data_IF_709426433942
#
_entry.id   IF_709426433942
#
_cell.length_a   1.000
_cell.length_b   1.000
_cell.length_c   1.000
_cell.angle_alpha   90.00
_cell.angle_beta   90.00
_cell.angle_gamma   90.00
#
_symmetry.space_group_name_H-M   'P 1'
#
loop_
_entity.id
_entity.type
_entity.pdbx_description
1 polymer ?
#
# COMPACT_ATOMS: atom_id res chain seq x y z
N UNK A 1 2.76 27.34 -5.88
CA UNK A 1 4.27 27.55 -5.33
C UNK A 1 4.58 27.59 -3.87
N UNK A 2 4.90 26.46 -3.59
CA UNK A 2 5.17 26.10 -2.36
C UNK A 2 6.31 25.30 -2.01
N UNK A 3 7.49 25.82 -1.48
CA UNK A 3 8.95 25.54 -1.26
C UNK A 3 8.78 24.43 -0.03
N UNK A 4 9.22 23.32 -0.73
CA UNK A 4 9.56 22.37 0.03
C UNK A 4 10.35 22.39 0.73
N UNK A 5 10.69 22.81 2.03
CA UNK A 5 11.82 23.26 3.51
C UNK A 5 11.42 21.32 3.77
N UNK A 6 12.82 21.34 4.10
CA UNK A 6 12.81 19.74 5.15
C UNK A 6 12.23 20.80 6.29
N UNK A 7 11.85 19.77 6.90
CA UNK A 7 11.69 20.68 8.51
C UNK A 7 12.67 20.86 9.27
N UNK A 8 12.63 21.85 10.21
CA UNK A 8 13.23 22.06 11.40
C UNK A 8 13.89 20.89 12.55
N UNK A 9 14.77 20.36 11.99
CA UNK A 9 14.85 19.11 13.20
C UNK A 9 14.82 20.24 14.76
N UNK A 10 14.49 19.27 15.97
CA UNK A 10 14.88 19.95 16.82
C UNK A 10 15.22 18.36 18.15
N UNK A 11 16.58 19.00 18.60
CA UNK A 11 16.58 17.43 19.69
C UNK A 11 15.99 17.68 20.91
N UNK A 12 14.92 18.40 21.02
CA UNK A 12 13.98 18.23 22.32
C UNK A 12 12.20 18.27 21.91
N UNK A 13 12.54 16.66 20.71
CA UNK A 13 10.67 17.11 19.83
C UNK A 13 11.47 15.29 19.95
N UNK A 14 10.59 14.40 19.91
CA UNK A 14 10.39 12.93 19.50
C UNK A 14 11.11 12.62 18.39
N UNK A 15 11.27 11.32 18.47
CA UNK A 15 11.86 11.52 17.37
C UNK A 15 10.78 10.80 16.27
N UNK A 16 9.47 10.58 16.59
CA UNK A 16 8.28 10.14 15.82
C UNK A 16 7.64 11.42 15.55
N UNK A 17 8.11 12.79 16.13
CA UNK A 17 7.39 13.63 15.74
C UNK A 17 8.01 14.27 14.47
N UNK A 18 9.68 14.38 14.60
CA UNK A 18 10.53 14.71 13.59
C UNK A 18 10.37 13.71 12.40
N UNK A 19 10.18 12.34 12.29
CA UNK A 19 9.73 11.81 11.25
C UNK A 19 7.82 12.08 10.98
N UNK A 20 7.17 12.42 11.62
CA UNK A 20 5.89 12.73 10.94
C UNK A 20 5.87 14.22 10.27
N UNK A 21 6.98 14.94 10.98
CA UNK A 21 7.14 16.34 10.19
C UNK A 21 7.57 15.61 9.00
N UNK A 22 8.72 14.99 8.58
CA UNK A 22 9.61 15.10 7.48
C UNK A 22 8.23 13.78 6.17
N UNK A 23 7.45 12.81 6.95
CA UNK A 23 6.48 12.21 6.17
C UNK A 23 5.50 12.93 5.62
N UNK A 24 5.14 14.13 6.90
CA UNK A 24 3.90 15.20 6.11
C UNK A 24 4.71 16.14 5.16
N UNK A 25 6.02 16.65 5.07
CA UNK A 25 6.59 17.63 4.16
C UNK A 25 7.08 16.75 2.91
N UNK A 26 7.05 15.12 2.59
CA UNK A 26 7.32 14.67 1.63
C UNK A 26 6.53 14.63 0.85
N UNK A 27 7.04 14.65 -0.52
CA UNK A 27 6.57 14.76 -1.76
C UNK A 27 5.08 14.09 -2.13
N UNK A 28 3.73 14.28 -2.53
CA UNK A 28 2.90 13.16 -2.19
C UNK A 28 2.77 12.03 -2.85
N UNK A 29 3.39 11.96 -4.13
CA UNK A 29 4.14 11.18 -4.70
C UNK A 29 4.93 10.04 -3.84
N UNK A 30 6.00 10.37 -3.37
CA UNK A 30 7.06 10.08 -2.53
C UNK A 30 6.35 9.28 -0.93
N UNK A 31 5.58 10.19 -0.74
CA UNK A 31 4.63 9.81 0.10
C UNK A 31 3.98 8.64 0.04
N UNK A 32 3.65 8.07 -0.78
CA UNK A 32 2.93 7.08 -1.41
C UNK A 32 3.64 5.34 -1.39
N UNK A 33 4.53 5.66 -1.31
CA UNK A 33 5.82 4.57 -1.17
C UNK A 33 5.76 3.78 0.60
N UNK A 34 5.43 5.12 1.47
CA UNK A 34 5.17 4.72 2.80
C UNK A 34 3.78 3.69 2.93
N UNK A 35 2.98 3.75 2.28
CA UNK A 35 1.82 2.80 2.14
C UNK A 35 2.47 1.53 1.76
N UNK A 36 3.29 1.20 1.00
CA UNK A 36 3.61 -0.02 0.69
C UNK A 36 4.98 -0.87 1.59
N UNK A 37 4.68 0.18 2.95
CA UNK A 37 5.29 -0.54 4.01
C UNK A 37 4.41 -2.31 4.33
N UNK A 38 5.66 -3.01 4.57
CA UNK A 38 4.67 -4.43 4.96
C UNK A 38 4.32 -4.52 6.18
N UNK A 39 3.60 -4.10 7.46
CA UNK A 39 3.32 -3.44 8.92
C UNK A 39 2.60 -1.87 8.78
N UNK A 40 1.35 -2.42 9.00
CA UNK A 40 0.32 -1.05 9.84
C UNK A 40 1.16 0.09 10.30
N UNK A 41 1.21 0.96 10.48
CA UNK A 41 1.65 1.86 11.56
C UNK A 41 0.98 1.49 12.87
N UNK A 42 1.43 2.24 13.68
CA UNK A 42 0.76 2.86 14.59
C UNK A 42 0.43 3.92 15.38
N UNK A 43 -0.85 4.06 15.76
CA UNK A 43 -1.44 4.95 16.50
C UNK A 43 -2.48 5.63 15.24
N UNK A 44 -2.89 6.93 15.14
CA UNK A 44 -3.75 7.31 14.12
C UNK A 44 -3.41 7.19 12.80
N UNK A 45 -2.59 6.93 12.51
CA UNK A 45 -1.83 7.05 11.12
C UNK A 45 -1.09 5.80 10.42
N UNK A 46 -1.88 4.57 10.69
CA UNK A 46 -1.60 3.33 10.26
C UNK A 46 -1.19 2.94 9.31
N UNK A 47 -1.59 4.05 8.17
CA UNK A 47 -0.84 3.77 6.84
C UNK A 47 0.72 3.94 6.16
N UNK A 48 0.86 4.39 7.23
CA UNK A 48 2.30 4.95 7.37
C UNK A 48 3.04 4.08 8.12
N UNK A 49 4.19 3.58 8.10
CA UNK A 49 5.37 3.33 9.62
C UNK A 49 5.31 4.39 10.33
N UNK A 50 5.94 4.39 11.48
CA UNK A 50 6.36 4.76 12.87
C UNK A 50 7.80 4.72 12.55
N UNK A 51 8.92 5.86 13.13
CA UNK A 51 9.88 5.74 13.32
C UNK A 51 10.93 4.98 13.42
N UNK A 52 10.29 3.94 14.50
CA UNK A 52 10.97 2.62 15.00
C UNK A 52 10.71 1.15 13.36
N UNK A 53 9.51 1.49 13.01
CA UNK A 53 9.44 0.44 11.85
C UNK A 53 9.90 0.73 10.67
N UNK A 54 10.29 1.86 10.17
CA UNK A 54 11.18 2.58 9.46
C UNK A 54 12.57 2.46 9.68
N UNK A 55 13.04 2.20 10.68
CA UNK A 55 14.61 1.62 10.95
C UNK A 55 14.82 0.09 10.80
N UNK A 56 13.71 -0.36 11.74
CA UNK A 56 14.34 -2.04 11.43
C UNK A 56 13.46 -2.83 11.07
N UNK A 57 12.42 -2.33 10.07
CA UNK A 57 12.03 -3.51 9.25
C UNK A 57 12.39 -3.23 7.80
N UNK A 58 12.93 -4.42 7.03
CA UNK A 58 13.46 -4.50 5.87
C UNK A 58 12.41 -3.85 4.79
N UNK A 59 13.02 -3.02 4.34
CA UNK A 59 11.98 -2.48 2.91
C UNK A 59 11.41 -3.68 1.91
N UNK A 60 10.35 -3.46 1.73
CA UNK A 60 9.79 -4.50 0.53
C UNK A 60 11.27 -5.05 0.04
N UNK A 61 11.33 -6.22 -0.45
CA UNK A 61 12.93 -6.56 -0.68
C UNK A 61 13.31 -6.27 -1.97
N UNK A 62 12.12 -5.57 -3.09
CA UNK A 62 12.24 -5.19 -4.27
C UNK A 62 12.37 -3.90 -4.87
N UNK A 63 12.66 -3.23 -5.23
CA UNK A 63 13.32 -1.71 -5.75
C UNK A 63 11.96 -0.99 -5.59
N UNK A 64 12.11 0.68 -4.80
CA UNK A 64 11.80 1.39 -4.73
C UNK A 64 10.76 1.82 -6.03
N UNK A 65 9.33 1.53 -5.94
CA UNK A 65 8.88 1.67 -7.23
C UNK A 65 9.17 3.11 -7.60
N UNK A 66 9.56 3.36 -9.15
CA UNK A 66 10.03 4.63 -9.82
C UNK A 66 8.95 4.74 -10.54
N UNK A 67 7.75 4.76 -10.49
CA UNK A 67 6.63 5.12 -11.13
C UNK A 67 5.50 5.92 -10.42
N UNK A 68 4.74 6.64 -10.61
CA UNK A 68 4.05 7.17 -9.69
C UNK A 68 2.66 7.16 -10.39
N UNK A 69 1.81 6.61 -9.97
CA UNK A 69 0.96 6.45 -10.48
C UNK A 69 -0.27 6.70 -9.54
N UNK A 70 0.17 6.66 -7.88
CA UNK A 70 -0.72 6.79 -6.57
C UNK A 70 0.24 7.85 -6.35
N UNK A 71 -0.73 8.86 -5.76
CA UNK A 71 -0.07 10.05 -4.62
C UNK A 71 -0.97 10.06 -3.41
N UNK A 72 -0.08 10.32 -2.15
CA UNK A 72 -0.98 10.44 -1.27
C UNK A 72 -0.84 12.40 -0.81
N UNK A 73 -2.24 12.76 -0.98
CA UNK A 73 -2.50 13.77 -0.75
C UNK A 73 -2.52 14.48 0.98
N UNK A 74 -2.67 15.02 1.44
CA UNK A 74 -3.02 15.87 2.74
C UNK A 74 -3.54 16.87 2.90
N UNK A 75 -4.29 17.23 3.90
CA UNK A 75 -5.34 18.06 3.90
C UNK A 75 -4.82 18.89 5.31
N UNK A 76 -3.64 20.14 5.93
CA UNK A 76 -3.54 19.90 6.82
C UNK A 76 -4.17 20.77 8.11
N UNK A 77 -5.69 21.45 7.56
CA UNK A 77 -6.57 21.92 8.28
C UNK A 77 -7.25 20.51 9.33
N UNK A 78 -7.61 19.50 8.27
CA UNK A 78 -8.41 18.11 8.92
C UNK A 78 -7.81 17.55 9.44
N UNK A 79 -5.86 17.52 9.50
CA UNK A 79 -4.88 16.22 9.91
C UNK A 79 -6.06 15.47 8.65
N UNK A 80 -6.10 14.79 7.67
CA UNK A 80 -6.50 14.18 6.90
C UNK A 80 -5.30 13.77 5.76
N UNK A 81 -5.34 12.41 5.67
CA UNK A 81 -4.30 12.34 4.13
C UNK A 81 -5.42 11.26 3.15
N UNK A 82 -5.07 11.21 2.36
CA UNK A 82 -5.80 10.45 1.17
C UNK A 82 -4.81 9.92 0.19
N UNK A 83 -5.37 8.91 -0.31
CA UNK A 83 -4.13 8.61 -1.54
C UNK A 83 -5.24 8.35 -3.06
N UNK A 84 -4.61 8.70 -4.15
CA UNK A 84 -5.33 8.52 -5.24
C UNK A 84 -4.64 7.86 -5.83
N UNK A 85 -5.24 6.92 -6.51
CA UNK A 85 -4.38 5.38 -7.43
C UNK A 85 -5.50 4.50 -7.67
N UNK A 86 -5.11 3.37 -8.16
CA UNK A 86 -5.88 2.35 -8.36
C UNK A 86 -6.80 1.62 -6.82
N UNK A 87 -7.72 1.51 -6.67
CA UNK A 87 -8.38 1.07 -6.32
C UNK A 87 -9.18 -0.70 -6.90
N UNK A 88 -9.48 -1.71 -5.73
CA UNK A 88 -10.36 -2.62 -5.78
C UNK A 88 -11.30 -2.61 -4.75
N UNK A 89 -12.62 -2.19 -4.64
CA UNK A 89 -13.30 -2.28 -3.59
C UNK A 89 -13.24 -3.40 -3.05
N UNK A 90 -13.86 -4.36 -2.89
CA UNK A 90 -13.99 -5.26 -2.82
C UNK A 90 -12.92 -6.49 -3.65
N UNK A 91 -12.09 -7.31 -2.57
CA UNK A 91 -11.06 -8.46 -3.01
C UNK A 91 -11.13 -9.71 -1.66
N UNK A 92 -11.42 -10.59 -2.38
CA UNK A 92 -11.51 -11.54 -1.30
C UNK A 92 -10.00 -12.38 -1.30
N UNK A 93 -8.51 -11.90 0.16
CA UNK A 93 -7.56 -12.40 -0.24
C UNK A 93 -7.53 -13.71 0.45
N UNK A 94 -6.70 -14.81 0.07
CA UNK A 94 -7.07 -16.03 0.96
C UNK A 94 -5.34 -16.46 0.50
N UNK A 95 -5.05 -17.67 1.87
CA UNK A 95 -3.96 -18.52 1.20
C UNK A 95 -2.32 -17.95 1.75
N UNK A 96 -2.59 -16.28 2.71
CA UNK A 96 -1.54 -15.53 3.10
C UNK A 96 -1.24 -15.52 4.88
N UNK A 97 -2.32 -16.73 5.18
CA UNK A 97 -2.27 -16.54 6.99
C UNK A 97 -1.09 -17.81 7.20
N UNK A 98 -1.06 -19.20 6.33
CA UNK A 98 -0.12 -20.03 6.36
C UNK A 98 1.21 -19.59 7.04
N UNK A 99 1.25 -20.38 8.21
CA UNK A 99 2.65 -20.52 8.66
C UNK A 99 3.74 -20.68 7.93
N UNK A 100 4.65 -19.97 7.11
CA UNK A 100 5.66 -21.18 6.56
C UNK A 100 6.83 -20.86 7.44
N UNK A 101 7.53 -22.62 6.96
CA UNK A 101 8.44 -22.80 7.65
C UNK A 101 9.72 -22.81 7.09
N UNK A 102 9.92 -21.75 6.27
CA UNK A 102 11.35 -21.26 6.01
C UNK A 102 11.07 -19.65 5.50
N UNK A 103 11.99 -19.41 5.08
CA UNK A 103 12.47 -18.06 4.29
C UNK A 103 12.06 -17.87 2.73
N UNK A 104 10.80 -17.45 2.43
CA UNK A 104 10.35 -17.56 1.36
C UNK A 104 8.93 -16.38 1.27
N UNK A 105 8.76 -15.68 0.31
CA UNK A 105 7.30 -15.55 0.38
C UNK A 105 6.19 -16.22 0.01
N UNK A 106 5.03 -15.48 0.71
CA UNK A 106 3.75 -16.10 1.15
C UNK A 106 3.09 -16.23 -0.32
N UNK A 107 2.58 -17.10 -0.31
CA UNK A 107 1.62 -16.95 -2.14
C UNK A 107 0.07 -17.08 -1.85
N UNK A 108 -0.78 -16.41 -2.62
CA UNK A 108 -1.94 -16.89 -2.35
C UNK A 108 -3.02 -16.42 -3.69
N UNK A 109 -4.42 -15.85 -2.98
CA UNK A 109 -4.95 -15.56 -4.40
C UNK A 109 -5.74 -14.76 -3.91
N UNK A 110 -6.19 -13.62 -4.75
CA UNK A 110 -6.90 -12.15 -4.66
C UNK A 110 -8.65 -12.84 -5.82
N UNK A 111 -9.54 -12.86 -5.20
CA UNK A 111 -10.25 -13.54 -6.01
C UNK A 111 -11.57 -12.30 -5.66
N UNK A 112 -11.90 -11.54 -6.97
CA UNK A 112 -12.37 -10.63 -7.52
C UNK A 112 -13.66 -10.30 -8.42
N UNK A 113 -14.85 -10.30 -7.94
CA UNK A 113 -16.10 -9.73 -8.99
C UNK A 113 -15.75 -8.63 -10.21
N UNK A 114 -16.21 -9.21 -11.14
CA UNK A 114 -16.32 -7.97 -12.23
C UNK A 114 -17.41 -7.01 -12.25
N UNK A 115 -17.63 -6.27 -13.23
CA UNK A 115 -19.02 -5.63 -13.27
C UNK A 115 -20.05 -6.90 -13.65
N UNK A 116 -19.45 -7.89 -14.00
CA UNK A 116 -21.04 -8.65 -14.74
C UNK A 116 -20.98 -9.42 -13.94
N UNK A 117 -20.31 -9.63 -12.67
CA UNK A 117 -20.35 -10.82 -11.70
C UNK A 117 -19.89 -11.99 -11.62
N UNK A 118 -18.91 -11.93 -12.80
CA UNK A 118 -18.25 -12.86 -12.65
C UNK A 118 -16.88 -12.88 -11.79
N UNK A 119 -16.59 -14.13 -11.26
CA UNK A 119 -15.14 -14.18 -10.29
C UNK A 119 -14.43 -14.20 -11.16
N UNK A 120 -12.68 -13.53 -10.35
CA UNK A 120 -11.84 -13.41 -11.12
C UNK A 120 -10.29 -13.73 -10.31
N UNK A 121 -9.61 -14.92 -10.12
CA UNK A 121 -8.66 -14.82 -9.68
C UNK A 121 -7.28 -14.40 -10.33
N UNK A 122 -6.61 -14.25 -9.32
CA UNK A 122 -5.48 -13.53 -9.66
C UNK A 122 -4.49 -14.31 -8.94
N UNK A 123 -3.03 -14.71 -8.33
CA UNK A 123 -1.95 -14.76 -8.15
C UNK A 123 -1.42 -13.63 -7.36
N UNK A 124 -1.62 -13.92 -6.16
CA UNK A 124 -0.72 -12.93 -5.31
C UNK A 124 0.61 -13.22 -4.37
N UNK A 125 1.18 -12.53 -3.92
CA UNK A 125 2.43 -12.34 -2.98
C UNK A 125 2.43 -11.41 -2.01
N UNK A 126 2.84 -12.38 -0.95
CA UNK A 126 3.79 -11.07 -0.01
C UNK A 126 5.26 -11.72 0.24
N UNK A 127 6.01 -10.69 0.14
CA UNK A 127 7.80 -10.48 0.42
C UNK A 127 8.07 -10.16 1.98
N UNK A 128 6.91 -10.70 2.45
CA UNK A 128 7.38 -10.35 4.06
C UNK A 128 6.47 -11.42 4.80
N UNK A 129 6.86 -11.33 6.13
CA UNK A 129 5.87 -12.81 6.63
C UNK A 129 5.21 -12.41 8.03
N UNK A 130 4.60 -10.93 7.81
CA UNK A 130 3.33 -10.95 8.23
C UNK A 130 2.32 -11.55 7.74
N UNK A 131 1.56 -12.25 8.69
CA UNK A 131 0.78 -13.30 8.20
C UNK A 131 -0.79 -12.47 7.91
N UNK A 132 -1.21 -12.27 6.96
CA UNK A 132 -2.83 -11.88 6.49
C UNK A 132 -3.98 -12.89 5.99
N UNK A 133 -4.63 -12.96 7.39
CA UNK A 133 -5.70 -13.57 7.36
C UNK A 133 -7.03 -13.77 6.05
N UNK A 134 -7.45 -14.91 6.04
CA UNK A 134 -8.40 -14.74 4.77
C UNK A 134 -9.83 -13.95 5.45
N UNK A 135 -9.98 -12.90 4.59
CA UNK A 135 -11.19 -12.11 4.77
C UNK A 135 -11.08 -11.11 3.09
N UNK A 136 -12.41 -10.48 3.08
CA UNK A 136 -12.70 -9.51 2.13
C UNK A 136 -12.08 -7.82 2.23
N UNK A 137 -11.44 -7.60 1.70
CA UNK A 137 -10.50 -6.07 1.78
C UNK A 137 -10.71 -5.33 0.49
N UNK A 138 -10.81 -4.44 0.97
CA UNK A 138 -10.12 -2.98 -0.07
C UNK A 138 -8.96 -3.15 -0.35
N UNK A 139 -8.11 -3.21 -1.77
CA UNK A 139 -6.49 -2.81 -1.88
C UNK A 139 -6.41 -1.71 -3.16
N UNK A 140 -5.37 -0.92 -2.51
CA UNK A 140 -5.28 0.21 -2.81
C UNK A 140 -3.87 0.28 -3.63
N UNK A 141 -4.25 -0.13 -4.80
CA UNK A 141 -2.89 -0.20 -5.62
C UNK A 141 -1.82 1.03 -6.50
N UNK A 142 -0.45 0.64 -7.11
CA UNK A 142 0.06 1.22 -7.66
C UNK A 142 -0.11 0.90 -9.02
N UNK A 143 0.47 1.79 -10.30
CA UNK A 143 0.58 1.24 -11.39
C UNK A 143 2.00 0.68 -11.52
N UNK A 144 1.81 -0.89 -12.41
CA UNK A 144 2.35 -1.62 -12.22
C UNK A 144 4.08 -1.33 -12.94
N UNK A 145 5.53 -1.15 -12.37
CA UNK A 145 6.54 -0.48 -12.50
C UNK A 145 7.35 -1.72 -13.57
N UNK A 146 8.12 -1.54 -14.58
CA UNK A 146 9.12 -2.07 -14.80
C UNK A 146 10.75 -2.49 -13.89
N UNK A 147 11.13 -3.45 -13.03
CA UNK A 147 11.98 -3.73 -12.29
C UNK A 147 13.03 -3.72 -13.17
N UNK A 148 14.28 -3.80 -12.29
CA UNK A 148 15.97 -3.86 -12.53
C UNK A 148 16.01 -5.07 -13.52
N UNK A 149 15.22 -6.20 -13.27
CA UNK A 149 15.25 -7.24 -14.01
C UNK A 149 14.02 -7.64 -15.08
N UNK A 150 13.82 -6.51 -15.70
CA UNK A 150 12.54 -6.72 -16.53
C UNK A 150 11.45 -6.98 -16.67
N UNK A 151 11.07 -7.19 -15.33
CA UNK A 151 9.73 -8.12 -14.47
C UNK A 151 8.54 -6.99 -14.21
N UNK A 152 7.86 -6.83 -14.28
CA UNK A 152 6.43 -6.31 -14.17
C UNK A 152 6.18 -5.94 -12.89
N UNK A 153 6.20 -5.59 -11.73
CA UNK A 153 5.64 -5.68 -10.42
C UNK A 153 4.55 -4.86 -10.36
N UNK A 154 3.38 -5.02 -9.39
CA UNK A 154 2.54 -3.95 -8.65
C UNK A 154 1.75 -4.39 -7.67
N UNK A 155 2.28 -3.26 -6.61
CA UNK A 155 2.12 -3.24 -5.32
C UNK A 155 0.50 -2.91 -4.68
N UNK A 156 -0.04 -3.47 -4.15
CA UNK A 156 -1.14 -3.25 -3.56
C UNK A 156 -0.82 -3.05 -1.87
N UNK A 157 -1.76 -2.14 -1.17
CA UNK A 157 -2.16 -1.97 0.07
C UNK A 157 -3.40 -2.80 0.27
N UNK A 158 -3.53 -3.93 0.82
CA UNK A 158 -4.39 -4.39 1.48
C UNK A 158 -5.13 -3.89 3.00
N UNK A 159 -6.10 -3.28 2.85
CA UNK A 159 -6.86 -3.26 4.14
C UNK A 159 -8.25 -2.52 3.83
N UNK A 160 -9.08 -2.39 5.58
CA UNK A 160 -10.01 -2.75 5.53
C UNK A 160 -10.72 -1.20 4.95
N UNK A 161 -12.23 -1.64 4.73
CA UNK A 161 -13.16 -0.62 4.22
C UNK A 161 -13.71 0.16 5.78
N UNK A 162 -13.57 0.87 6.36
CA UNK A 162 -13.87 1.96 7.23
C UNK A 162 -15.14 3.05 6.63
N UNK A 163 -16.28 3.31 7.42
CA UNK A 163 -17.22 4.37 7.02
C UNK A 163 -16.70 5.43 6.39
N UNK A 164 -17.46 6.34 5.93
CA UNK A 164 -17.17 7.62 5.02
C UNK A 164 -15.63 7.12 4.35
N UNK A 165 -15.51 6.25 3.26
CA UNK A 165 -14.49 6.04 2.48
C UNK A 165 -13.25 6.00 2.99
N UNK A 166 -13.07 5.66 4.47
CA UNK A 166 -11.66 5.47 5.21
C UNK A 166 -11.12 4.01 4.64
N UNK A 167 -9.60 4.12 4.72
CA UNK A 167 -8.87 2.72 4.70
C UNK A 167 -7.91 2.65 5.40
N UNK A 168 -8.30 1.69 6.60
CA UNK A 168 -7.57 1.81 7.68
C UNK A 168 -6.24 -0.08 6.52
N UNK A 169 -5.07 0.35 6.52
CA UNK A 169 -3.78 -0.48 5.91
C UNK A 169 -3.94 -1.80 7.39
N UNK A 170 -3.77 -2.54 6.01
CA UNK A 170 -3.28 -3.91 7.16
C UNK A 170 -2.13 -4.39 6.85
N UNK A 171 -1.82 -4.61 5.53
CA UNK A 171 -0.67 -5.02 5.21
C UNK A 171 -0.36 -4.99 3.62
N UNK A 172 0.92 -5.79 2.47
CA UNK A 172 0.78 -5.64 1.63
C UNK A 172 1.26 -6.58 1.18
N UNK A 173 0.61 -6.83 -0.84
CA UNK A 173 0.87 -7.81 -1.24
C UNK A 173 1.40 -7.17 -2.79
N UNK A 174 1.79 -7.88 -3.57
CA UNK A 174 2.08 -7.55 -4.80
C UNK A 174 1.86 -9.17 -5.76
N UNK A 175 1.67 -8.08 -7.19
CA UNK A 175 1.16 -9.16 -8.41
C UNK A 175 2.16 -9.10 -9.20
N UNK A 176 3.14 -9.88 -10.01
CA UNK A 176 4.19 -10.31 -10.71
C UNK A 176 4.27 -11.12 -12.10
N UNK A 177 3.19 -11.61 -12.29
CA UNK A 177 2.59 -12.12 -13.35
C UNK A 177 2.21 -10.83 -14.35
N UNK A 178 2.05 -10.85 -15.60
CA UNK A 178 2.02 -9.87 -16.52
C UNK A 178 0.56 -9.92 -16.78
N UNK A 179 -0.13 -11.42 -17.17
CA UNK A 179 -1.33 -11.47 -17.57
C UNK A 179 -2.11 -10.80 -16.49
N UNK A 180 -1.81 -11.08 -14.95
CA UNK A 180 -2.44 -10.71 -13.56
C UNK A 180 -2.43 -9.13 -13.35
N UNK A 181 -1.62 -8.70 -14.20
CA UNK A 181 -1.05 -6.96 -13.98
C UNK A 181 -1.76 -6.51 -15.22
N UNK A 182 -2.62 -7.02 -16.31
CA UNK A 182 -3.48 -6.10 -16.98
C UNK A 182 -4.80 -6.60 -17.49
N UNK A 183 -5.38 -7.82 -17.17
CA UNK A 183 -6.37 -8.40 -16.95
C UNK A 183 -7.28 -7.69 -15.96
N UNK A 184 -6.84 -7.10 -14.90
CA UNK A 184 -7.73 -6.26 -13.98
C UNK A 184 -8.31 -4.94 -14.35
N UNK A 185 -7.45 -4.16 -15.48
CA UNK A 185 -7.78 -3.22 -16.27
C UNK A 185 -8.50 -2.89 -17.36
N UNK A 186 -8.72 -4.47 -18.21
CA UNK A 186 -9.11 -4.61 -19.18
C UNK A 186 -10.56 -5.36 -18.41
N UNK A 187 -10.91 -5.76 -17.28
CA UNK A 187 -12.29 -6.15 -16.71
C UNK A 187 -13.02 -5.09 -16.06
N UNK A 188 -12.52 -3.89 -16.34
CA UNK A 188 -12.97 -3.14 -15.07
C UNK A 188 -13.23 -3.19 -13.40
N UNK A 189 -12.41 -4.31 -13.15
CA UNK A 189 -12.25 -4.36 -11.76
C UNK A 189 -11.50 -2.93 -11.20
N UNK A 190 -10.60 -2.35 -11.87
CA UNK A 190 -9.50 -1.56 -11.21
C UNK A 190 -9.97 -0.24 -11.48
N UNK A 191 -11.02 0.92 -10.22
CA UNK A 191 -11.05 2.22 -10.43
C UNK A 191 -9.71 3.17 -9.81
N UNK A 192 -9.95 4.07 -10.85
CA UNK A 192 -9.05 5.27 -9.63
C UNK A 192 -10.18 5.85 -8.83
N UNK A 193 -9.92 6.12 -7.90
CA UNK A 193 -10.69 6.47 -6.94
C UNK A 193 -9.55 7.30 -5.64
N UNK A 194 -10.30 8.15 -4.63
CA UNK A 194 -10.05 8.50 -3.75
C UNK A 194 -10.31 8.36 -2.25
N UNK A 195 -9.44 7.60 -1.41
CA UNK A 195 -9.57 7.37 -0.24
C UNK A 195 -9.07 7.80 0.83
N UNK A 196 -9.53 7.64 1.79
CA UNK A 196 -9.15 8.43 3.26
C UNK A 196 -8.56 7.76 3.96
N UNK A 197 -6.98 8.07 4.43
CA UNK A 197 -6.19 7.21 4.86
C UNK A 197 -6.12 7.02 6.67
N UNK A 198 -6.39 6.22 6.78
CA UNK A 198 -6.33 6.01 8.27
C UNK A 198 -5.01 5.56 8.85
#
# INVERSE_FOLDING_TARGET
MESRTIPAYNESESLENAWTALVNSTYPFMRASFLMYPRAGLGRKKWRPTWNQFMTEPLPAEDRPRSTSGYVGRDDKADEDWFKGLCIEKGHVRGLDVELAEEGDRRGELVVEDVDGMQHTFAVRATHQIPITEDTYTLLGQCAVLDDDGIRRQFWAVGQRLPSRRFEKVSVVMIDDQEDIERPKGLGITARSRNILV
#
